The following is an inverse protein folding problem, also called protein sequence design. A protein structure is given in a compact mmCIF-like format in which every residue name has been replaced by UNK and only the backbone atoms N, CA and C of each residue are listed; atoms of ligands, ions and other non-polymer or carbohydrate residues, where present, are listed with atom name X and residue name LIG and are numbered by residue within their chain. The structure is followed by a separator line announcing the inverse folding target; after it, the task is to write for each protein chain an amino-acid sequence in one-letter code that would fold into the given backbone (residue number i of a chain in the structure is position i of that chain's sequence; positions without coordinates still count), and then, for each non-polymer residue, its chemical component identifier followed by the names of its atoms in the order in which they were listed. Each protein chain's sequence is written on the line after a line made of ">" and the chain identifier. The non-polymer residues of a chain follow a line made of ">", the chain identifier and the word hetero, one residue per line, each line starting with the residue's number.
data_IF_391664887598
#
_entry.id   IF_391664887598
#
_cell.length_a   1.000
_cell.length_b   1.000
_cell.length_c   1.000
_cell.angle_alpha   90.00
_cell.angle_beta   90.00
_cell.angle_gamma   90.00
#
_symmetry.space_group_name_H-M   'P 1'
#
loop_
_entity.id
_entity.type
_entity.pdbx_description
1 polymer ?
#
# COMPACT_ATOMS: atom_id res chain seq x y z
N UNK A 1 -25.36 12.99 11.48
CA UNK A 1 -24.25 14.11 11.23
C UNK A 1 -23.38 13.48 10.62
N UNK A 2 -23.08 11.70 10.90
CA UNK A 2 -22.23 11.29 9.52
C UNK A 2 -22.63 11.20 8.11
N UNK A 3 -21.53 11.08 7.76
CA UNK A 3 -21.42 10.42 6.30
C UNK A 3 -21.60 9.03 5.97
N UNK A 4 -22.24 8.72 4.97
CA UNK A 4 -22.07 7.27 4.63
C UNK A 4 -21.86 7.20 3.33
N UNK A 5 -20.70 6.62 2.43
CA UNK A 5 -20.64 6.17 1.06
C UNK A 5 -21.08 5.09 0.41
N UNK A 6 -21.24 5.19 -1.03
CA UNK A 6 -21.73 4.10 -1.18
C UNK A 6 -21.80 3.46 -2.27
N UNK A 7 -21.17 2.72 -2.97
CA UNK A 7 -20.74 2.66 -4.25
C UNK A 7 -19.25 3.07 -5.13
N UNK A 8 -18.54 3.01 -3.67
CA UNK A 8 -17.16 3.85 -4.25
C UNK A 8 -17.32 5.53 -3.74
N UNK A 9 -18.56 5.84 -3.41
CA UNK A 9 -18.47 7.41 -2.97
C UNK A 9 -19.40 7.81 -4.22
N UNK A 10 -20.37 7.27 -5.15
CA UNK A 10 -21.24 7.30 -6.19
C UNK A 10 -22.39 8.00 -5.56
N UNK A 11 -22.93 7.53 -4.27
CA UNK A 11 -24.23 8.00 -3.16
C UNK A 11 -23.40 8.25 -2.42
N UNK A 12 -23.71 9.87 -1.62
CA UNK A 12 -23.25 10.44 -0.56
C UNK A 12 -24.52 10.45 0.27
N UNK A 13 -24.49 10.19 1.28
CA UNK A 13 -25.64 10.04 2.56
C UNK A 13 -25.20 11.00 3.50
N UNK A 14 -26.01 11.39 4.23
CA UNK A 14 -25.97 12.28 5.45
C UNK A 14 -26.64 11.74 6.48
N UNK A 15 -26.48 10.97 7.29
CA UNK A 15 -27.41 10.26 8.66
C UNK A 15 -28.14 11.84 9.43
N UNK A 16 -29.32 11.74 9.28
CA UNK A 16 -30.52 12.33 9.82
C UNK A 16 -30.90 11.71 11.34
N UNK A 17 -31.06 10.76 11.09
CA UNK A 17 -31.47 10.00 12.79
C UNK A 17 -30.97 8.51 12.99
N UNK A 18 -30.84 7.96 13.92
CA UNK A 18 -29.97 6.53 14.48
C UNK A 18 -31.48 5.91 15.13
N UNK A 19 -32.06 4.82 14.65
CA UNK A 19 -33.15 4.16 15.11
C UNK A 19 -32.64 2.51 15.99
N UNK A 20 -33.12 1.82 16.05
CA UNK A 20 -32.73 0.60 16.98
C UNK A 20 -32.16 -0.60 16.05
N UNK A 21 -32.65 -0.54 15.06
CA UNK A 21 -32.27 -1.59 13.66
C UNK A 21 -31.84 -0.65 12.56
N UNK A 22 -31.97 0.64 12.40
CA UNK A 22 -31.08 1.30 11.23
C UNK A 22 -30.92 2.54 11.43
N UNK A 23 -30.69 3.37 10.21
CA UNK A 23 -30.67 4.60 10.34
C UNK A 23 -31.37 5.13 9.21
N UNK A 24 -32.06 6.62 9.34
CA UNK A 24 -32.47 7.41 8.59
C UNK A 24 -31.33 8.42 8.02
N UNK A 25 -31.60 8.68 6.63
CA UNK A 25 -30.30 9.30 5.93
C UNK A 25 -30.83 10.01 4.80
N UNK A 26 -29.94 10.77 4.71
CA UNK A 26 -30.58 11.94 3.10
C UNK A 26 -29.62 11.43 2.07
N UNK A 27 -30.09 11.56 0.86
CA UNK A 27 -29.19 11.25 -0.20
C UNK A 27 -28.70 13.02 -0.31
N UNK A 28 -27.37 13.21 -0.42
CA UNK A 28 -26.78 14.58 -0.77
C UNK A 28 -26.56 14.66 -2.58
N UNK A 29 -27.16 13.46 -3.11
CA UNK A 29 -27.20 13.68 -5.04
C UNK A 29 -27.63 12.50 -5.24
N UNK A 30 -27.97 12.53 -6.63
CA UNK A 30 -28.61 11.27 -7.24
C UNK A 30 -27.26 10.55 -7.75
N UNK A 31 -27.86 9.36 -7.54
CA UNK A 31 -26.78 8.02 -8.35
C UNK A 31 -27.63 6.96 -8.81
N UNK A 32 -26.74 5.86 -9.64
CA UNK A 32 -27.45 4.71 -9.78
C UNK A 32 -26.93 3.76 -8.95
N UNK A 33 -27.73 2.63 -8.24
CA UNK A 33 -26.71 1.37 -7.50
C UNK A 33 -27.37 0.12 -8.51
N UNK A 34 -25.98 -0.54 -8.33
CA UNK A 34 -26.15 -2.30 -8.62
C UNK A 34 -26.53 -2.59 -7.42
N UNK A 35 -26.58 -4.21 -7.31
CA UNK A 35 -26.32 -4.90 -5.93
C UNK A 35 -25.19 -5.01 -5.76
N UNK A 36 -24.95 -5.43 -4.18
CA UNK A 36 -24.08 -5.86 -3.36
C UNK A 36 -22.60 -4.78 -3.36
N UNK A 37 -23.33 -3.30 -3.49
CA UNK A 37 -22.47 -1.96 -3.32
C UNK A 37 -21.47 -2.15 -1.76
N UNK A 38 -20.02 -1.37 -2.02
CA UNK A 38 -19.60 -1.41 -1.35
C UNK A 38 -20.26 -0.41 -0.14
N UNK A 39 -19.60 -0.33 1.31
CA UNK A 39 -20.26 1.15 1.97
C UNK A 39 -18.81 1.22 3.04
N UNK A 40 -18.73 2.90 2.78
CA UNK A 40 -17.75 3.48 3.76
C UNK A 40 -18.31 4.73 4.49
N UNK A 41 -17.79 3.88 6.03
CA UNK A 41 -18.62 4.79 7.29
C UNK A 41 -16.94 5.68 7.81
N UNK A 42 -17.02 6.94 7.30
CA UNK A 42 -15.46 8.13 7.39
C UNK A 42 -15.67 8.44 8.57
N UNK A 43 -14.36 7.95 9.54
CA UNK A 43 -14.56 8.84 10.65
C UNK A 43 -15.33 7.78 11.63
N UNK A 44 -15.99 6.81 11.64
CA UNK A 44 -16.65 5.62 12.50
C UNK A 44 -15.17 4.66 12.66
N UNK A 45 -15.16 3.93 13.53
CA UNK A 45 -14.34 2.72 13.91
C UNK A 45 -14.90 1.54 13.96
N UNK A 46 -15.36 0.74 12.90
CA UNK A 46 -15.68 -0.35 11.80
C UNK A 46 -15.27 -1.24 12.90
N UNK A 47 -16.08 -2.03 14.13
CA UNK A 47 -16.13 -2.88 15.21
C UNK A 47 -16.27 -4.40 14.37
N UNK A 48 -15.79 -4.80 12.92
CA UNK A 48 -15.72 -5.79 12.45
C UNK A 48 -14.92 -6.33 13.02
N UNK A 49 -14.57 -8.06 12.97
CA UNK A 49 -13.18 -8.62 13.41
C UNK A 49 -12.48 -8.48 12.53
N UNK A 50 -10.86 -9.04 12.47
CA UNK A 50 -9.88 -8.52 11.73
C UNK A 50 -9.86 -9.38 10.46
N UNK A 51 -10.23 -11.18 10.63
CA UNK A 51 -10.55 -11.95 10.02
C UNK A 51 -12.19 -12.29 10.40
N UNK A 52 -12.65 -13.03 8.72
CA UNK A 52 -13.91 -13.86 8.72
C UNK A 52 -13.49 -15.04 8.64
N UNK A 53 -14.41 -16.03 9.02
CA UNK A 53 -13.79 -17.75 8.90
C UNK A 53 -13.67 -18.04 7.45
N UNK A 54 -14.45 -17.07 6.64
CA UNK A 54 -13.15 -17.46 5.10
C UNK A 54 -12.07 -16.73 5.04
N UNK A 55 -12.01 -15.11 5.41
CA UNK A 55 -10.13 -14.95 5.10
C UNK A 55 -9.47 -16.53 6.22
N UNK A 56 -9.62 -17.21 6.86
CA UNK A 56 -8.99 -18.29 7.70
C UNK A 56 -9.18 -18.83 6.89
N UNK A 57 -10.25 -19.80 6.42
CA UNK A 57 -10.22 -20.60 4.90
C UNK A 57 -9.29 -20.37 4.06
N UNK A 58 -9.18 -19.05 3.69
CA UNK A 58 -8.59 -18.57 2.27
C UNK A 58 -6.84 -18.28 2.18
N UNK A 59 -6.78 -18.38 3.98
CA UNK A 59 -5.74 -18.12 4.53
C UNK A 59 -4.63 -20.05 4.86
N UNK A 60 -5.38 -20.39 5.76
CA UNK A 60 -4.99 -21.85 5.67
C UNK A 60 -5.49 -23.54 4.36
N UNK A 61 -6.32 -23.23 3.63
CA UNK A 61 -7.10 -24.22 2.98
C UNK A 61 -6.27 -23.56 1.84
N UNK A 62 -6.17 -22.18 1.04
CA UNK A 62 -5.55 -22.11 -0.02
C UNK A 62 -4.39 -21.53 0.30
N UNK A 63 -4.02 -20.28 0.70
CA UNK A 63 -2.80 -19.55 0.74
C UNK A 63 -0.68 -20.66 1.71
N UNK A 64 -1.52 -21.97 2.34
CA UNK A 64 -0.98 -22.62 2.77
C UNK A 64 -0.47 -23.44 1.95
N UNK A 65 -1.93 -24.09 1.58
CA UNK A 65 -1.43 -25.12 0.54
C UNK A 65 -0.82 -24.87 -0.97
N UNK A 66 -0.64 -23.88 -1.30
CA UNK A 66 -0.17 -23.33 -2.78
C UNK A 66 0.85 -23.08 -2.44
N UNK A 67 1.44 -22.52 -1.21
CA UNK A 67 2.57 -21.83 -0.77
C UNK A 67 2.53 -20.26 -1.44
N UNK A 68 1.67 -19.95 -1.15
CA UNK A 68 2.21 -17.96 -1.23
C UNK A 68 3.19 -17.62 -0.71
N UNK A 69 3.95 -16.54 -1.76
CA UNK A 69 5.22 -15.44 -0.70
C UNK A 69 4.46 -14.08 -0.31
N UNK A 70 2.94 -14.26 0.14
CA UNK A 70 2.96 -12.58 0.69
C UNK A 70 1.30 -12.64 0.27
N UNK A 71 0.70 -12.34 2.02
CA UNK A 71 -0.55 -12.12 1.85
C UNK A 71 -0.93 -10.29 1.74
N UNK A 72 -1.73 -9.77 1.19
CA UNK A 72 -2.36 -8.10 1.00
C UNK A 72 -3.16 -8.25 1.77
N UNK A 73 -3.23 -7.98 3.35
CA UNK A 73 -3.92 -7.93 4.49
C UNK A 73 -5.29 -6.83 4.38
N UNK A 74 -6.43 -6.38 4.12
CA UNK A 74 -7.45 -5.60 3.62
C UNK A 74 -7.73 -4.92 5.39
N UNK A 75 -8.48 -3.67 5.02
CA UNK A 75 -8.47 -2.58 6.27
C UNK A 75 -7.85 -3.11 7.52
N UNK A 76 -6.34 -3.44 7.47
CA UNK A 76 -5.58 -2.86 8.80
C UNK A 76 -5.65 -1.73 9.66
N UNK A 77 -6.05 -1.93 10.76
CA UNK A 77 -6.24 -1.04 11.43
C UNK A 77 -5.30 -0.62 12.97
N UNK A 78 -5.08 -1.78 13.10
CA UNK A 78 -4.58 -2.16 14.48
C UNK A 78 -2.96 -3.23 14.27
N UNK A 79 -1.91 -2.82 15.19
CA UNK A 79 -0.67 -3.88 15.06
C UNK A 79 -1.17 -4.90 15.26
N UNK A 80 -2.67 -5.16 16.13
CA UNK A 80 -2.79 -6.73 16.81
C UNK A 80 -3.71 -7.37 15.51
N UNK A 81 -3.89 -6.73 14.04
CA UNK A 81 -5.01 -7.40 13.44
C UNK A 81 -3.65 -8.40 12.82
N UNK A 82 -2.28 -8.01 12.22
CA UNK A 82 -1.25 -8.55 12.17
C UNK A 82 -0.79 -10.06 12.76
N UNK A 83 -0.97 -9.50 13.93
CA UNK A 83 -0.98 -11.26 15.12
C UNK A 83 -1.45 -11.67 14.91
N UNK A 84 -3.13 -11.44 14.96
CA UNK A 84 -4.14 -12.63 14.61
C UNK A 84 -3.96 -12.82 13.28
N UNK A 85 -3.56 -12.58 12.15
CA UNK A 85 -3.19 -12.92 10.61
C UNK A 85 -1.99 -14.42 10.85
N UNK A 86 -0.88 -13.51 11.55
CA UNK A 86 0.45 -14.34 11.91
C UNK A 86 -0.50 -15.73 13.03
N UNK A 87 -0.74 -15.78 14.18
CA UNK A 87 -1.52 -16.99 14.47
C UNK A 87 -2.42 -17.71 13.69
N UNK A 88 -3.37 -17.87 12.64
CA UNK A 88 -3.51 -18.20 11.75
C UNK A 88 -3.09 -19.05 11.07
N UNK A 89 -1.82 -18.32 10.41
CA UNK A 89 -0.64 -19.12 9.52
C UNK A 89 0.32 -20.23 10.20
N UNK A 90 0.30 -19.95 11.50
CA UNK A 90 1.24 -20.56 12.40
C UNK A 90 2.27 -20.53 12.02
N UNK A 91 3.08 -21.63 12.37
CA UNK A 91 4.72 -22.25 11.79
C UNK A 91 4.47 -22.26 10.78
N UNK A 92 3.62 -23.42 10.00
CA UNK A 92 3.66 -23.48 8.24
C UNK A 92 3.75 -21.72 7.47
N UNK A 93 3.12 -21.45 7.57
CA UNK A 93 2.88 -19.81 6.85
C UNK A 93 4.00 -18.84 7.28
N UNK A 94 5.35 -19.31 8.00
CA UNK A 94 6.51 -18.51 9.12
C UNK A 94 7.01 -17.80 8.19
N UNK A 95 7.12 -17.98 6.79
CA UNK A 95 7.80 -17.50 5.85
C UNK A 95 6.97 -16.59 4.59
N UNK A 96 5.85 -16.98 4.78
CA UNK A 96 4.91 -15.73 4.15
C UNK A 96 4.88 -14.60 4.80
N UNK A 97 5.15 -13.09 3.35
CA UNK A 97 5.29 -12.05 4.09
C UNK A 97 3.58 -11.42 4.44
N UNK A 98 3.54 -10.80 5.06
CA UNK A 98 2.34 -9.82 5.46
C UNK A 98 2.63 -8.47 4.66
N UNK A 99 1.65 -7.86 3.81
CA UNK A 99 1.75 -6.58 3.27
C UNK A 99 0.36 -5.97 3.84
N UNK A 100 0.85 -4.96 5.07
CA UNK A 100 -0.88 -4.25 5.67
C UNK A 100 -1.63 -3.11 4.42
N UNK A 101 -2.26 -3.55 3.81
CA UNK A 101 -3.03 -2.60 3.07
C UNK A 101 -3.57 -1.29 4.21
N UNK A 102 -3.15 -0.07 3.98
CA UNK A 102 -3.89 1.19 5.19
C UNK A 102 -4.97 1.38 4.10
N UNK A 103 -6.14 1.78 4.11
CA UNK A 103 -7.86 1.75 3.69
C UNK A 103 -8.42 2.96 4.61
N UNK A 104 -8.23 3.10 5.70
CA UNK A 104 -9.23 3.67 7.09
C UNK A 104 -8.40 4.41 7.47
N UNK A 105 -8.84 5.58 8.30
CA UNK A 105 -8.58 6.76 8.72
C UNK A 105 -7.86 5.93 10.36
N UNK A 106 -8.55 5.21 10.66
CA UNK A 106 -7.73 4.66 12.12
C UNK A 106 -6.59 3.55 11.69
N UNK A 107 -6.44 2.98 10.43
CA UNK A 107 -5.09 2.35 10.11
C UNK A 107 -4.14 3.89 9.69
N UNK A 108 -4.56 4.81 9.53
CA UNK A 108 -3.60 6.01 9.08
C UNK A 108 -3.19 6.38 10.78
N UNK A 109 -3.79 6.43 11.46
CA UNK A 109 -3.53 7.11 13.02
C UNK A 109 -2.47 5.57 13.49
N UNK A 110 -2.86 4.75 13.65
CA UNK A 110 -2.00 3.84 14.33
C UNK A 110 -1.11 3.01 13.31
N UNK A 111 -0.68 3.94 12.08
CA UNK A 111 0.46 3.40 11.22
C UNK A 111 1.53 3.00 11.73
N UNK A 112 2.27 3.56 12.83
CA UNK A 112 3.85 3.27 13.06
C UNK A 112 3.64 2.14 13.76
N UNK A 113 2.50 1.63 14.67
CA UNK A 113 2.31 0.26 15.46
C UNK A 113 1.79 -0.53 14.01
N UNK A 114 1.62 -0.42 12.73
CA UNK A 114 1.09 -1.06 12.43
C UNK A 114 2.95 -1.56 11.22
N UNK A 115 3.04 -0.68 10.80
CA UNK A 115 4.57 -0.64 10.74
C UNK A 115 5.44 -1.17 11.26
N UNK A 116 5.62 -1.36 12.22
CA UNK A 116 6.35 -2.20 13.09
C UNK A 116 6.30 -3.95 12.93
N UNK A 117 5.15 -4.00 13.21
CA UNK A 117 4.54 -5.52 13.06
C UNK A 117 4.31 -6.14 11.58
N UNK A 118 4.49 -5.18 10.71
CA UNK A 118 3.99 -5.86 9.31
C UNK A 118 5.57 -6.25 8.43
N UNK A 119 5.75 -6.80 7.28
CA UNK A 119 6.65 -6.87 6.61
C UNK A 119 6.61 -5.74 5.74
N UNK A 120 5.71 -5.38 4.96
CA UNK A 120 5.47 -4.11 3.83
C UNK A 120 4.44 -3.64 4.38
N UNK A 121 3.94 -1.92 3.50
CA UNK A 121 2.81 -1.73 3.39
C UNK A 121 2.55 -1.58 1.80
N UNK A 122 1.12 -1.53 1.92
CA UNK A 122 0.12 -0.75 0.62
C UNK A 122 -0.55 0.43 0.86
N UNK A 123 -0.43 1.53 -0.20
CA UNK A 123 -0.85 2.56 0.07
C UNK A 123 -1.84 2.44 -0.91
N UNK A 124 -3.63 1.90 -0.29
CA UNK A 124 -4.66 1.08 -0.63
C UNK A 124 -5.44 2.57 -1.25
N UNK A 125 -4.99 3.11 -2.04
CA UNK A 125 -6.00 4.67 -2.70
C UNK A 125 -6.96 4.92 -2.75
N UNK A 126 -7.70 3.38 -3.62
CA UNK A 126 -9.03 3.84 -4.01
C UNK A 126 -9.68 3.38 -2.29
N UNK A 127 -10.31 2.79 -1.68
CA UNK A 127 -10.07 2.76 -0.39
C UNK A 127 -10.13 4.01 0.76
N UNK A 128 -8.99 4.27 0.78
CA UNK A 128 -8.54 5.10 1.44
C UNK A 128 -8.76 6.43 1.27
N UNK A 129 -8.95 6.95 -0.38
CA UNK A 129 -9.57 8.40 -0.73
C UNK A 129 -11.11 7.89 -0.13
N UNK A 130 -11.38 6.65 -0.39
CA UNK A 130 -13.48 7.02 0.39
C UNK A 130 -13.28 7.32 2.19
N UNK A 131 -12.04 7.14 2.60
CA UNK A 131 -12.15 6.88 3.92
C UNK A 131 -11.41 8.79 4.83
N UNK A 132 -10.75 9.39 3.84
CA UNK A 132 -10.45 10.49 4.14
C UNK A 132 -10.60 11.27 2.46
N UNK A 133 -10.73 12.75 2.87
CA UNK A 133 -10.80 13.84 1.64
C UNK A 133 -9.63 13.70 0.76
N UNK A 134 -10.15 13.49 -0.37
CA UNK A 134 -9.42 12.95 -1.83
C UNK A 134 -8.32 13.99 -1.65
N UNK A 135 -8.36 15.15 -1.73
CA UNK A 135 -7.31 15.81 -1.62
C UNK A 135 -6.20 15.89 -0.70
N UNK A 136 -6.56 14.61 0.41
CA UNK A 136 -5.12 14.27 0.92
C UNK A 136 -4.66 13.68 1.24
N UNK A 137 -4.96 12.66 0.43
CA UNK A 137 -4.73 10.84 -0.08
C UNK A 137 -3.23 11.11 -0.39
N UNK A 138 -2.85 12.32 -1.13
CA UNK A 138 -1.02 12.59 -1.49
C UNK A 138 -0.53 12.48 0.17
N UNK A 139 -0.89 13.39 0.62
CA UNK A 139 -0.16 13.54 1.63
C UNK A 139 -0.33 12.51 2.35
N UNK A 140 -1.11 11.73 2.77
CA UNK A 140 -0.83 9.87 3.44
C UNK A 140 0.27 9.24 2.46
N UNK A 141 -0.08 9.24 1.32
CA UNK A 141 0.55 8.46 0.58
C UNK A 141 2.38 8.97 0.96
N UNK A 142 2.81 9.92 0.51
CA UNK A 142 4.29 10.60 0.97
C UNK A 142 4.46 10.15 2.51
N UNK A 143 3.55 10.21 3.16
CA UNK A 143 4.00 10.28 4.34
C UNK A 143 4.32 8.47 5.09
N UNK A 144 3.99 7.48 4.39
CA UNK A 144 3.51 6.25 4.19
C UNK A 144 5.20 5.75 3.63
N UNK A 145 5.16 5.99 2.29
CA UNK A 145 6.02 6.27 1.67
C UNK A 145 7.48 6.36 2.32
N UNK A 146 7.67 7.16 3.30
CA UNK A 146 8.80 7.57 3.73
C UNK A 146 9.01 6.99 5.11
N UNK A 147 8.15 6.68 5.46
CA UNK A 147 8.02 6.10 7.27
C UNK A 147 8.63 4.70 7.06
N UNK A 148 8.19 4.05 5.72
CA UNK A 148 8.27 2.85 5.38
C UNK A 148 10.07 2.52 4.81
N UNK A 149 10.43 3.67 3.62
CA UNK A 149 12.10 3.87 3.73
C UNK A 149 13.09 3.99 5.12
N UNK A 150 12.13 5.03 6.02
CA UNK A 150 12.82 4.92 6.88
C UNK A 150 12.97 3.42 7.72
N UNK A 151 11.96 2.50 7.46
CA UNK A 151 11.83 1.12 8.54
C UNK A 151 12.48 0.34 7.90
N UNK A 152 12.86 0.48 6.05
CA UNK A 152 13.36 -0.49 5.37
C UNK A 152 12.36 -1.39 5.34
N UNK A 153 10.90 -1.10 5.16
CA UNK A 153 10.42 -2.11 4.94
C UNK A 153 9.65 -1.57 3.41
N UNK A 154 9.18 -2.79 2.58
CA UNK A 154 8.83 -2.33 0.83
C UNK A 154 7.62 -1.72 0.92
N UNK A 155 6.84 -0.98 0.39
CA UNK A 155 5.86 -0.08 0.20
C UNK A 155 5.35 0.10 -1.46
N UNK A 156 3.90 -0.48 -1.66
CA UNK A 156 3.53 -0.75 -2.76
C UNK A 156 2.42 0.37 -2.72
N UNK A 157 2.49 1.86 -4.09
CA UNK A 157 2.01 2.17 -4.14
C UNK A 157 0.62 1.94 -5.17
N UNK A 158 -1.34 1.50 -4.63
CA UNK A 158 -1.72 0.67 -5.60
C UNK A 158 -3.12 1.80 -5.56
N UNK A 159 -3.61 1.22 -6.78
CA UNK A 159 -5.42 1.40 -7.37
C UNK A 159 -4.87 3.24 -8.41
N UNK A 160 -6.15 2.83 -8.99
CA UNK A 160 -5.84 4.09 -10.02
C UNK A 160 -5.20 4.46 -10.93
N UNK A 161 -3.70 3.71 -11.28
CA UNK A 161 -2.40 4.28 -11.40
C UNK A 161 -2.34 4.49 -12.93
N UNK A 162 -3.16 3.99 -13.61
CA UNK A 162 -3.25 3.50 -15.31
C UNK A 162 -5.12 3.68 -15.64
N UNK A 163 -5.55 3.97 -14.57
CA UNK A 163 -7.51 3.49 -14.74
C UNK A 163 -7.75 3.84 -16.20
N UNK A 164 -7.57 4.96 -16.78
CA UNK A 164 -7.78 4.88 -18.28
C UNK A 164 -7.58 3.45 -19.48
N UNK A 165 -6.59 2.60 -19.23
CA UNK A 165 -6.34 1.93 -19.48
C UNK A 165 -7.17 0.60 -19.85
N UNK A 166 -7.86 0.87 -18.79
CA UNK A 166 -9.14 -0.38 -18.68
C UNK A 166 -9.80 -0.41 -20.09
N UNK A 167 -10.34 0.98 -20.72
CA UNK A 167 -10.69 1.04 -21.72
C UNK A 167 -10.12 1.74 -23.06
N UNK A 168 -8.91 2.16 -22.53
CA UNK A 168 -7.98 3.07 -23.82
C UNK A 168 -6.62 2.24 -24.30
N UNK A 169 -6.07 2.44 -25.19
CA UNK A 169 -4.78 1.88 -25.63
C UNK A 169 -3.45 2.41 -25.09
N UNK A 170 -4.08 3.79 -24.03
CA UNK A 170 -2.91 4.90 -23.77
C UNK A 170 -3.69 5.54 -22.54
N UNK A 171 -2.82 5.69 -21.91
CA UNK A 171 -3.58 6.47 -20.26
C UNK A 171 -3.62 8.19 -20.46
N UNK A 172 -4.13 8.78 -19.73
CA UNK A 172 -3.74 10.25 -19.79
C UNK A 172 -2.10 10.43 -19.06
N UNK A 173 -2.25 11.65 -19.31
CA UNK A 173 -0.88 12.48 -18.75
C UNK A 173 -0.67 12.70 -17.42
N UNK A 174 -2.03 12.46 -16.94
CA UNK A 174 -2.02 12.70 -15.17
C UNK A 174 -1.57 11.29 -14.89
N UNK A 175 -2.37 9.91 -14.88
CA UNK A 175 -1.84 8.80 -14.61
C UNK A 175 -0.18 8.39 -15.09
N UNK A 176 0.48 8.70 -16.15
CA UNK A 176 1.76 8.63 -16.32
C UNK A 176 2.78 9.65 -15.28
N UNK A 177 1.88 10.58 -14.75
CA UNK A 177 2.49 12.00 -13.91
C UNK A 177 2.71 11.03 -12.69
N UNK A 178 1.52 9.96 -12.53
CA UNK A 178 1.39 10.14 -10.87
C UNK A 178 2.02 8.53 -10.31
N UNK A 179 2.01 7.20 -11.62
CA UNK A 179 3.04 6.59 -11.54
C UNK A 179 4.80 6.71 -11.55
N UNK A 180 5.06 8.16 -11.90
CA UNK A 180 6.46 8.34 -11.86
C UNK A 180 6.16 9.62 -10.79
N UNK A 181 5.43 9.97 -10.51
CA UNK A 181 5.55 10.85 -8.29
C UNK A 181 5.69 9.52 -8.00
N UNK A 182 4.82 8.32 -7.95
CA UNK A 182 5.21 7.40 -6.74
C UNK A 182 6.32 7.08 -6.72
N UNK A 183 7.21 6.73 -8.08
CA UNK A 183 8.73 5.87 -8.12
C UNK A 183 9.37 7.33 -7.35
N UNK A 184 9.20 8.92 -7.82
CA UNK A 184 10.10 9.50 -7.22
C UNK A 184 9.65 9.80 -5.88
N UNK A 185 8.95 9.50 -4.89
CA UNK A 185 8.81 9.66 -3.53
C UNK A 185 9.44 8.30 -3.18
N UNK A 186 9.73 7.30 -3.93
CA UNK A 186 10.48 6.22 -3.75
C UNK A 186 9.71 4.62 -3.03
N UNK A 187 8.71 4.76 -3.90
CA UNK A 187 7.82 3.61 -4.01
C UNK A 187 8.37 2.59 -4.05
N UNK A 188 8.62 1.41 -3.28
CA UNK A 188 9.12 -0.07 -3.55
C UNK A 188 8.83 -0.64 -5.17
N UNK A 189 7.17 -1.07 -5.19
CA UNK A 189 6.61 -1.64 -6.38
C UNK A 189 5.02 -0.35 -6.67
N UNK A 190 4.48 -0.51 -7.93
CA UNK A 190 3.45 -0.16 -8.14
C UNK A 190 2.67 -1.01 -8.81
N UNK A 191 0.99 -0.90 -8.93
CA UNK A 191 0.06 -2.03 -8.96
C UNK A 191 -0.84 -1.54 -10.07
N UNK A 192 -1.15 -2.71 -10.75
CA UNK A 192 -2.32 -2.62 -11.73
C UNK A 192 -3.42 -3.47 -10.99
N UNK A 193 -4.07 -2.76 -11.18
CA UNK A 193 -5.83 -3.58 -10.71
C UNK A 193 -6.35 -4.23 -12.08
N UNK A 194 -7.50 -3.01 -12.10
CA UNK A 194 -8.17 -3.66 -12.73
C UNK A 194 -8.11 -3.61 -14.39
N UNK A 195 -7.04 -2.65 -14.83
CA UNK A 195 -5.69 -2.57 -15.89
C UNK A 195 -5.51 -3.85 -16.55
N UNK A 196 -5.21 -4.34 -16.00
CA UNK A 196 -4.56 -6.07 -15.71
C UNK A 196 -5.09 -7.12 -15.75
N UNK A 197 -6.40 -6.88 -14.53
CA UNK A 197 -7.33 -8.17 -14.50
C UNK A 197 -8.93 -8.19 -15.52
N UNK A 198 -8.93 -6.82 -15.94
CA UNK A 198 -10.61 -6.95 -16.91
C UNK A 198 -10.15 -6.13 -17.73
N UNK A 199 -8.94 -5.02 -17.86
CA UNK A 199 -8.78 -4.00 -19.10
C UNK A 199 -8.81 -4.76 -20.53
N UNK A 200 -9.22 -4.19 -21.24
CA UNK A 200 -9.03 -4.49 -22.83
C UNK A 200 -7.34 -4.39 -23.44
N UNK A 201 -6.93 -3.71 -22.75
CA UNK A 201 -5.24 -3.68 -22.85
C UNK A 201 -3.83 -3.89 -22.14
N UNK A 202 -4.36 -5.13 -20.95
CA UNK A 202 -3.38 -5.25 -20.30
C UNK A 202 -1.84 -5.16 -20.46
N UNK A 203 -1.25 -5.93 -20.83
CA UNK A 203 -0.18 -5.75 -21.80
C UNK A 203 0.92 -4.69 -22.36
N UNK A 204 -0.09 -3.99 -22.46
CA UNK A 204 0.22 -2.35 -22.88
C UNK A 204 0.33 -1.33 -21.66
N UNK A 205 -0.88 -2.03 -20.63
CA UNK A 205 -0.88 -1.40 -19.28
C UNK A 205 0.94 -1.69 -18.63
N UNK A 206 1.31 -3.11 -18.36
CA UNK A 206 2.04 -3.11 -18.19
C UNK A 206 3.68 -2.13 -18.70
N UNK A 207 3.81 -2.61 -20.10
CA UNK A 207 4.43 -1.61 -20.94
C UNK A 207 4.62 -0.47 -20.84
N UNK A 208 3.46 0.37 -20.14
CA UNK A 208 3.70 1.71 -19.77
C UNK A 208 3.92 2.21 -18.63
N UNK A 209 3.31 0.96 -17.69
CA UNK A 209 3.86 1.17 -16.30
C UNK A 209 5.63 1.19 -16.22
N UNK A 210 6.14 0.47 -16.77
CA UNK A 210 7.57 -0.04 -17.07
C UNK A 210 8.29 0.97 -17.71
N UNK A 211 7.88 0.98 -18.92
CA UNK A 211 9.08 2.89 -19.27
C UNK A 211 8.19 3.94 -18.31
N UNK A 212 7.39 4.12 -17.74
CA UNK A 212 7.45 5.57 -17.01
C UNK A 212 8.03 5.15 -15.59
N UNK A 213 8.04 4.15 -14.98
CA UNK A 213 9.51 3.80 -14.14
C UNK A 213 10.69 4.04 -13.88
N UNK A 214 11.03 3.56 -15.94
CA UNK A 214 12.50 3.47 -16.10
C UNK A 214 13.19 5.47 -16.16
N UNK A 215 11.91 6.08 -16.60
CA UNK A 215 12.13 7.69 -17.13
C UNK A 215 11.96 7.90 -15.39
N UNK A 216 11.28 7.77 -14.73
CA UNK A 216 11.25 8.28 -13.23
C UNK A 216 12.70 7.96 -12.84
N UNK A 217 13.09 6.94 -12.50
CA UNK A 217 14.57 6.74 -12.03
C UNK A 217 15.53 7.24 -12.18
N UNK A 218 15.96 7.60 -13.71
CA UNK A 218 16.79 8.68 -14.25
C UNK A 218 16.58 9.75 -13.58
N UNK A 219 15.59 10.22 -13.29
CA UNK A 219 15.42 11.77 -12.64
C UNK A 219 15.94 11.49 -11.09
N UNK A 220 15.99 10.60 -10.48
CA UNK A 220 16.55 10.27 -9.42
C UNK A 220 17.99 10.52 -9.02
N UNK A 221 18.13 11.83 -8.32
CA UNK A 221 19.54 12.25 -7.47
C UNK A 221 20.13 11.47 -6.54
N UNK A 222 20.35 9.81 -6.69
CA UNK A 222 20.99 8.75 -6.06
C UNK A 222 21.71 9.34 -4.76
N UNK A 223 22.93 9.70 -4.96
CA UNK A 223 23.44 10.65 -4.35
C UNK A 223 22.79 11.48 -2.90
N UNK A 224 21.89 12.22 -3.28
CA UNK A 224 21.29 12.81 -2.03
C UNK A 224 20.34 12.25 -1.78
N UNK A 225 19.26 11.00 -1.94
CA UNK A 225 18.41 10.30 -1.93
C UNK A 225 19.67 9.22 -0.67
N UNK A 226 20.69 8.49 -0.78
CA UNK A 226 21.67 8.17 -0.06
C UNK A 226 21.58 9.12 1.41
N UNK A 227 22.31 10.60 0.91
CA UNK A 227 22.66 11.23 2.45
C UNK A 227 21.47 11.28 3.11
N UNK A 228 20.53 11.82 2.31
CA UNK A 228 18.92 12.28 2.77
C UNK A 228 18.50 10.88 4.33
N UNK A 229 18.33 9.48 3.40
CA UNK A 229 17.92 8.57 4.07
C UNK A 229 18.95 7.91 5.12
N UNK A 230 20.24 7.92 4.65
CA UNK A 230 21.31 7.72 5.90
C UNK A 230 21.41 8.54 7.46
N UNK A 231 20.96 9.69 6.70
CA UNK A 231 20.97 10.83 7.96
C UNK A 231 19.71 10.43 8.84
N UNK A 232 18.55 10.36 8.55
CA UNK A 232 16.90 10.45 8.93
C UNK A 232 17.44 9.29 9.80
N UNK A 233 18.19 7.96 9.03
CA UNK A 233 18.26 6.73 9.63
C UNK A 233 18.68 6.72 11.20
N UNK A 234 20.07 7.49 11.32
CA UNK A 234 21.00 7.67 11.79
C UNK A 234 20.30 8.61 12.99
N UNK A 235 19.25 9.81 13.09
CA UNK A 235 18.82 10.66 13.70
C UNK A 235 17.31 9.89 14.72
N UNK A 236 16.88 9.20 13.88
CA UNK A 236 15.76 8.10 14.32
C UNK A 236 16.75 6.67 15.56
N UNK A 237 17.26 6.33 14.75
CA UNK A 237 17.45 4.81 15.28
C UNK A 237 18.86 4.79 15.76
N UNK A 238 19.51 5.72 15.96
CA UNK A 238 21.08 6.09 15.97
C UNK A 238 22.30 5.09 15.78
N UNK A 239 23.40 4.92 16.43
CA UNK A 239 24.07 4.13 15.49
C UNK A 239 23.41 2.68 14.96
N UNK A 240 24.07 2.66 13.89
CA UNK A 240 23.38 1.51 12.49
C UNK A 240 24.25 0.00 13.27
N UNK A 241 23.72 -0.79 13.47
CA UNK A 241 24.29 -2.33 13.74
C UNK A 241 25.64 -2.93 12.38
N UNK A 242 26.30 -3.30 13.00
CA UNK A 242 27.28 -3.90 11.31
C UNK A 242 27.19 -4.16 9.95
N UNK A 243 25.51 -5.06 10.31
CA UNK A 243 25.47 -5.76 8.99
C UNK A 243 24.75 -4.15 8.09
N UNK A 244 23.90 -3.25 8.86
CA UNK A 244 23.58 -2.25 8.01
C UNK A 244 24.61 -0.86 7.78
N UNK A 245 25.59 -0.92 8.56
CA UNK A 245 26.91 -0.07 8.30
C UNK A 245 27.80 -0.49 7.11
N UNK A 246 28.13 -2.12 7.06
CA UNK A 246 28.51 -2.38 6.11
C UNK A 246 27.63 -2.49 4.69
N UNK A 247 26.74 -2.80 5.07
CA UNK A 247 25.28 -2.50 3.39
C UNK A 247 25.32 -1.16 3.26
N UNK A 248 25.19 0.11 3.98
CA UNK A 248 24.92 1.22 3.97
C UNK A 248 26.50 1.62 3.19
N UNK A 249 27.66 1.29 3.46
CA UNK A 249 29.23 1.34 3.52
C UNK A 249 29.47 0.99 1.66
N UNK A 250 28.45 -0.36 1.09
CA UNK A 250 28.39 -0.93 0.02
C UNK A 250 27.79 -0.27 -1.01
N UNK A 251 26.61 0.62 -0.82
CA UNK A 251 25.80 1.39 -1.37
C UNK A 251 26.83 3.01 -2.49
N UNK A 252 27.45 3.15 -0.32
CA UNK A 252 27.92 4.56 -0.85
C UNK A 252 29.40 4.48 -1.53
N UNK A 253 30.27 3.07 -1.78
CA UNK A 253 30.89 3.11 -2.39
C UNK A 253 30.36 2.45 -3.87
N UNK A 254 29.40 1.79 -3.95
CA UNK A 254 28.58 2.14 -5.47
C UNK A 254 28.71 2.95 -6.00
N UNK A 255 28.01 3.97 -5.68
CA UNK A 255 27.66 5.21 -6.04
C UNK A 255 29.07 6.15 -6.48
N UNK A 256 30.51 5.99 -5.34
CA UNK A 256 31.56 6.97 -5.70
C UNK A 256 32.23 6.58 -6.92
N UNK A 257 32.47 5.06 -6.91
CA UNK A 257 32.70 4.32 -8.08
C UNK A 257 32.01 4.44 -9.45
N UNK A 258 31.18 4.64 -9.26
CA UNK A 258 29.88 4.43 -10.43
C UNK A 258 29.72 2.72 -11.02
N UNK A 259 29.78 1.85 -9.91
CA UNK A 259 29.50 0.27 -10.15
C UNK A 259 28.27 -0.13 -10.70
N UNK A 260 28.32 -0.92 -11.57
CA UNK A 260 27.39 -1.54 -12.30
C UNK A 260 26.56 -2.26 -11.97
N UNK A 261 26.80 -3.26 -10.27
CA UNK A 261 26.33 -4.22 -9.96
C UNK A 261 26.92 -4.04 -8.38
N UNK A 262 26.01 -4.48 -7.49
CA UNK A 262 26.13 -4.89 -6.59
C UNK A 262 25.82 -6.25 -6.10
N UNK A 263 27.04 -7.48 -5.52
CA UNK A 263 26.78 -8.81 -5.74
C UNK A 263 26.70 -9.01 -4.22
N UNK A 264 25.06 -9.66 -3.95
CA UNK A 264 25.05 -9.92 -2.34
C UNK A 264 25.18 -11.41 -2.04
N UNK A 265 24.97 -12.34 -1.40
CA UNK A 265 25.15 -13.82 -0.67
C UNK A 265 24.32 -13.70 0.58
N UNK A 266 22.89 -14.18 0.25
CA UNK A 266 22.29 -14.48 1.37
C UNK A 266 21.70 -15.34 1.59
N UNK A 267 21.09 -16.18 2.18
CA UNK A 267 20.00 -17.21 2.55
C UNK A 267 18.81 -16.84 2.73
N UNK A 268 18.72 -15.80 3.47
CA UNK A 268 17.38 -15.00 4.04
C UNK A 268 16.82 -14.06 3.39
N UNK A 269 17.71 -13.65 2.75
CA UNK A 269 17.35 -12.03 1.48
C UNK A 269 17.77 -11.16 2.97
N UNK A 270 18.06 -11.39 4.27
CA UNK A 270 18.25 -10.26 4.97
C UNK A 270 20.12 -9.02 4.60
N UNK A 271 20.47 -8.88 4.29
CA UNK A 271 21.37 -8.64 3.69
C UNK A 271 21.29 -8.00 2.41
N UNK A 272 20.41 -8.51 1.38
CA UNK A 272 20.26 -8.01 0.52
C UNK A 272 18.50 -6.60 0.58
N UNK A 273 18.23 -6.74 1.71
CA UNK A 273 17.02 -5.52 2.13
C UNK A 273 17.73 -4.67 3.19
#
# INVERSE_FOLDING_TARGET
>A
GGAVLVADGSLVLTVTEIKEDGIIARANNTATLGERKNMNLPGCKVLLPTLTEKDEDDLVNFGLVHGIDYISASFVRTGQDIDNIRKVLGPRGRGIKIISKIESHEGMENFDEILAKTDGIMVARGDLGMEIPPETVFLAQKMMIRKANLAGKPVVTATQMLESMIKAPRPTRAECTDVANAVLDGTDAVMLSGESANGDYPTQAVEVMSATCLQAETAIHYNDVYQSLRNAVLEVNGPMQTAEAVASSAVKTAIDINAKMLVVLTETGNTAR
#
